data_IF_994855100430
#
_entry.id   IF_994855100430
#
_cell.length_a   1.000
_cell.length_b   1.000
_cell.length_c   1.000
_cell.angle_alpha   90.00
_cell.angle_beta   90.00
_cell.angle_gamma   90.00
#
_symmetry.space_group_name_H-M   'P 1'
#
loop_
_entity.id
_entity.type
_entity.pdbx_description
1 polymer ?
#
# COMPACT_ATOMS: atom_id res chain seq x y z
N UNK A 1 3.68 16.87 -15.65
CA UNK A 1 3.36 14.68 -14.98
C UNK A 1 4.02 14.68 -13.72
N UNK A 2 3.20 14.33 -12.59
CA UNK A 2 3.70 13.99 -11.02
C UNK A 2 5.17 13.14 -11.60
N UNK A 3 5.82 13.49 -11.07
CA UNK A 3 7.57 12.28 -10.97
C UNK A 3 6.94 11.24 -10.69
N UNK A 4 5.91 11.07 -9.48
CA UNK A 4 5.48 9.65 -8.69
C UNK A 4 4.84 8.83 -10.31
N UNK A 5 4.01 9.54 -10.97
CA UNK A 5 3.73 8.69 -12.48
C UNK A 5 4.37 7.99 -13.18
N UNK A 6 5.63 8.73 -13.29
CA UNK A 6 6.31 8.74 -14.61
C UNK A 6 7.75 7.41 -13.60
N UNK A 7 7.53 7.28 -12.68
CA UNK A 7 8.68 6.20 -12.11
C UNK A 7 7.24 4.69 -12.08
N UNK A 8 6.29 5.22 -11.49
CA UNK A 8 5.35 3.98 -11.62
C UNK A 8 5.06 3.37 -13.34
N UNK A 9 4.88 4.36 -14.24
CA UNK A 9 5.15 3.89 -15.57
C UNK A 9 6.46 2.93 -16.20
N UNK A 10 7.29 3.28 -15.23
CA UNK A 10 9.16 2.71 -15.55
C UNK A 10 8.57 1.15 -15.13
N UNK A 11 8.00 1.25 -13.61
CA UNK A 11 7.63 0.31 -12.99
C UNK A 11 7.20 -1.05 -13.56
N UNK A 12 6.09 -0.25 -13.93
CA UNK A 12 4.72 -1.20 -14.80
C UNK A 12 5.08 -1.68 -16.01
N UNK A 13 6.24 -1.02 -16.50
CA UNK A 13 6.92 -1.95 -18.13
C UNK A 13 7.80 -2.78 -17.82
N UNK A 14 8.92 -2.52 -16.61
CA UNK A 14 9.55 -3.73 -16.39
C UNK A 14 9.21 -4.65 -16.16
N UNK A 15 8.13 -4.59 -15.48
CA UNK A 15 7.43 -5.58 -14.65
C UNK A 15 6.92 -6.89 -15.92
N UNK A 16 6.44 -6.30 -16.64
CA UNK A 16 5.87 -6.78 -18.02
C UNK A 16 7.00 -7.46 -18.71
N UNK A 17 8.25 -7.41 -18.24
CA UNK A 17 9.55 -7.98 -19.59
C UNK A 17 10.18 -9.31 -18.60
N UNK A 18 9.68 -9.59 -17.22
CA UNK A 18 10.83 -10.26 -16.74
C UNK A 18 10.17 -11.26 -15.47
N UNK A 19 10.15 -12.75 -15.86
CA UNK A 19 9.66 -13.44 -14.76
C UNK A 19 10.09 -13.99 -13.38
N UNK A 20 11.58 -12.89 -13.14
CA UNK A 20 12.54 -13.11 -11.70
C UNK A 20 11.61 -12.06 -11.16
N UNK A 21 10.32 -10.94 -11.44
CA UNK A 21 10.10 -9.99 -10.48
C UNK A 21 8.92 -10.25 -9.90
N UNK A 22 8.02 -11.32 -10.31
CA UNK A 22 6.82 -11.44 -9.53
C UNK A 22 7.06 -12.49 -8.37
N UNK A 23 8.27 -13.21 -7.85
CA UNK A 23 8.45 -13.57 -6.43
C UNK A 23 8.88 -12.46 -5.18
N UNK A 24 9.98 -11.42 -6.18
CA UNK A 24 10.65 -10.59 -4.99
C UNK A 24 9.29 -9.36 -5.00
N UNK A 25 8.29 -8.79 -5.46
CA UNK A 25 7.59 -7.67 -5.33
C UNK A 25 6.20 -8.77 -4.80
N UNK A 26 6.12 -9.87 -4.73
CA UNK A 26 5.41 -10.22 -4.02
C UNK A 26 5.43 -10.95 -2.79
N UNK A 27 6.96 -11.30 -2.29
CA UNK A 27 7.34 -10.88 -0.92
C UNK A 27 7.25 -10.32 -0.31
N UNK A 28 7.58 -8.67 -0.63
CA UNK A 28 7.82 -7.55 -0.07
C UNK A 28 6.86 -6.83 -0.09
N UNK A 29 5.69 -6.43 -1.09
CA UNK A 29 4.75 -6.31 -0.83
C UNK A 29 3.80 -7.04 -0.15
N UNK A 30 3.67 -8.26 -0.14
CA UNK A 30 3.03 -9.01 1.44
C UNK A 30 2.99 -8.89 2.48
N UNK A 31 4.82 -8.71 3.40
CA UNK A 31 5.05 -9.30 4.12
C UNK A 31 4.57 -7.32 4.88
N UNK A 32 4.81 -6.53 4.45
CA UNK A 32 4.68 -4.83 4.76
C UNK A 32 3.30 -4.70 4.63
N UNK A 33 2.51 -4.79 3.63
CA UNK A 33 0.85 -4.90 3.15
C UNK A 33 0.22 -5.44 4.27
N UNK A 34 0.25 -6.98 4.96
CA UNK A 34 -0.22 -8.06 5.33
C UNK A 34 -0.05 -7.21 6.61
N UNK A 35 1.24 -7.12 7.11
CA UNK A 35 1.34 -6.20 8.50
C UNK A 35 0.24 -5.20 8.89
N UNK A 36 0.37 -4.32 7.70
CA UNK A 36 -0.44 -3.50 8.11
C UNK A 36 -1.61 -3.62 7.99
N UNK A 37 -2.31 -4.12 7.14
CA UNK A 37 -3.40 -4.62 6.77
C UNK A 37 -4.24 -5.52 8.06
N UNK A 38 -3.16 -6.33 8.71
CA UNK A 38 -3.88 -7.14 10.13
C UNK A 38 -3.77 -6.07 10.99
N UNK A 39 -3.00 -5.60 11.41
CA UNK A 39 -2.57 -4.78 12.02
C UNK A 39 -4.26 -3.70 12.53
N UNK A 40 -4.45 -3.02 11.28
CA UNK A 40 -5.83 -2.35 10.98
C UNK A 40 -7.01 -3.00 11.81
N UNK A 41 -7.15 -4.25 10.68
CA UNK A 41 -8.12 -5.16 10.74
C UNK A 41 -8.23 -5.40 12.41
N UNK A 42 -7.44 -6.37 12.91
CA UNK A 42 -7.41 -5.77 14.90
C UNK A 42 -7.58 -4.76 15.40
N UNK A 43 -7.55 -3.67 14.63
CA UNK A 43 -8.35 -2.84 15.66
C UNK A 43 -9.57 -2.39 15.57
N UNK A 44 -10.11 -2.85 14.16
CA UNK A 44 -11.66 -2.42 13.82
C UNK A 44 -12.06 -3.58 14.93
N UNK A 45 -11.87 -4.82 14.92
CA UNK A 45 -12.44 -6.08 15.74
C UNK A 45 -12.61 -5.58 17.04
N UNK A 46 -11.14 -4.68 17.54
CA UNK A 46 -11.59 -4.12 18.76
C UNK A 46 -12.79 -3.07 19.53
N UNK A 47 -12.69 -2.57 18.57
CA UNK A 47 -13.49 -1.60 18.42
C UNK A 47 -15.18 -1.67 18.41
N UNK A 48 -15.33 -2.82 17.43
CA UNK A 48 -16.15 -3.94 17.25
C UNK A 48 -17.07 -4.34 18.57
N UNK A 49 -16.11 -4.65 18.99
CA UNK A 49 -15.91 -5.39 20.60
C UNK A 49 -16.38 -4.56 21.64
N UNK A 50 -15.59 -3.78 21.50
CA UNK A 50 -16.26 -2.31 22.70
C UNK A 50 -17.36 -1.99 21.85
N UNK A 51 -17.70 -1.48 21.65
CA UNK A 51 -18.84 -0.67 20.85
C UNK A 51 -20.11 -1.91 21.63
N UNK A 52 -19.79 -3.26 20.96
CA UNK A 52 -20.87 -4.02 21.19
C UNK A 52 -21.11 -4.49 23.09
N UNK A 53 -20.38 -4.25 23.41
CA UNK A 53 -19.97 -4.11 25.29
C UNK A 53 -20.45 -2.88 25.67
N UNK A 54 -21.00 -1.69 24.93
CA UNK A 54 -21.36 -0.49 25.35
C UNK A 54 -23.11 -0.62 24.91
N UNK A 55 -23.21 -1.33 23.97
CA UNK A 55 -24.28 -1.27 23.62
C UNK A 55 -25.42 -2.38 24.29
N UNK A 56 -24.24 -3.16 24.71
CA UNK A 56 -25.12 -4.18 25.52
C UNK A 56 -25.40 -3.77 26.98
N UNK A 57 -24.40 -2.50 27.68
CA UNK A 57 -24.70 -1.90 28.79
C UNK A 57 -25.75 -0.96 28.75
N UNK A 58 -26.00 -0.19 27.34
CA UNK A 58 -27.55 0.38 27.11
C UNK A 58 -28.61 -0.27 27.30
N UNK A 59 -28.58 -1.57 26.67
CA UNK A 59 -29.56 -2.20 26.23
C UNK A 59 -30.30 -2.51 27.44
N UNK A 60 -29.82 -3.02 28.71
CA UNK A 60 -29.73 -3.34 30.00
C UNK A 60 -30.33 -1.96 31.18
N UNK A 61 -30.37 -0.61 30.67
CA UNK A 61 -30.61 0.63 30.93
C UNK A 61 -32.26 0.71 30.61
N UNK A 62 -33.16 0.82 31.06
CA UNK A 62 -34.76 0.94 30.55
C UNK A 62 -35.10 2.69 30.60
N UNK A 63 -34.38 3.93 30.16
CA UNK A 63 -34.27 4.59 29.93
C UNK A 63 -33.98 5.44 28.71
N UNK A 64 -34.89 6.91 28.64
CA UNK A 64 -34.81 7.41 27.35
C UNK A 64 -33.41 7.80 26.54
N UNK A 65 -32.29 8.03 27.51
CA UNK A 65 -31.32 8.21 27.38
C UNK A 65 -30.36 6.92 26.67
N UNK A 66 -31.10 5.84 26.77
CA UNK A 66 -30.13 4.54 26.55
C UNK A 66 -31.15 4.17 24.92
N UNK A 67 -31.63 4.92 24.60
CA UNK A 67 -32.63 4.65 23.30
C UNK A 67 -31.82 5.51 21.81
N UNK A 68 -31.18 6.80 22.06
CA UNK A 68 -30.64 7.40 21.62
C UNK A 68 -29.08 6.99 21.87
N UNK A 69 -28.32 6.79 22.71
CA UNK A 69 -26.87 5.99 23.08
C UNK A 69 -27.34 4.53 22.21
N UNK A 70 -27.87 3.67 22.34
CA UNK A 70 -28.42 2.27 21.18
C UNK A 70 -27.75 2.55 19.89
N UNK A 71 -28.79 4.23 19.27
CA UNK A 71 -28.67 4.51 17.74
C UNK A 71 -27.44 5.30 17.42
N UNK A 72 -26.52 5.52 18.49
CA UNK A 72 -25.24 6.16 18.10
C UNK A 72 -24.29 5.02 17.76
N UNK A 73 -24.22 4.26 18.76
CA UNK A 73 -23.82 3.00 19.00
C UNK A 73 -23.55 1.83 17.38
N UNK A 74 -24.80 1.66 16.77
CA UNK A 74 -25.14 1.01 15.42
C UNK A 74 -25.17 1.78 14.97
N UNK A 75 -24.89 3.41 14.92
CA UNK A 75 -24.52 4.26 13.71
C UNK A 75 -22.69 4.26 13.12
N UNK A 76 -22.26 4.05 14.51
CA UNK A 76 -21.11 3.96 14.74
C UNK A 76 -19.99 2.46 13.67
N UNK A 77 -20.87 1.41 14.46
CA UNK A 77 -20.85 0.13 13.77
C UNK A 77 -20.94 -0.20 12.33
N UNK A 78 -21.67 0.56 12.26
CA UNK A 78 -22.34 0.76 10.70
C UNK A 78 -21.04 0.93 9.64
N UNK A 79 -20.51 2.56 10.62
CA UNK A 79 -19.38 3.45 9.44
C UNK A 79 -17.96 2.21 9.90
N UNK A 80 -17.84 1.71 10.83
CA UNK A 80 -16.87 0.76 10.96
C UNK A 80 -16.59 -0.29 10.23
N UNK A 81 -18.05 -0.67 9.82
CA UNK A 81 -18.13 -1.78 8.86
C UNK A 81 -17.90 -1.25 7.56
N UNK A 82 -18.27 0.37 7.31
CA UNK A 82 -17.74 0.60 6.05
C UNK A 82 -16.61 0.20 5.87
N UNK A 83 -16.08 0.95 7.09
CA UNK A 83 -14.54 1.17 6.57
C UNK A 83 -13.74 -0.08 7.11
N UNK A 84 -14.33 -0.99 6.72
CA UNK A 84 -13.60 -2.64 7.11
C UNK A 84 -13.71 -2.91 5.90
N UNK A 85 -14.97 -2.51 4.77
CA UNK A 85 -15.28 -3.29 3.43
C UNK A 85 -14.48 -2.39 2.98
N UNK A 86 -13.98 -1.27 2.99
CA UNK A 86 -12.99 -0.37 2.01
C UNK A 86 -11.68 -1.02 2.05
N UNK A 87 -11.24 -1.32 3.30
CA UNK A 87 -9.95 -1.75 3.71
C UNK A 87 -9.42 -3.35 3.64
N UNK A 88 -10.65 -4.06 3.37
CA UNK A 88 -10.43 -5.47 3.18
C UNK A 88 -10.51 -5.15 1.95
N UNK A 89 -9.50 -6.00 0.87
CA UNK A 89 -9.39 -6.55 -0.18
C UNK A 89 -10.85 -7.47 -1.11
N UNK A 90 -11.14 -6.41 -1.66
CA UNK A 90 -12.16 -7.08 -2.49
C UNK A 90 -11.84 -8.23 -3.10
N UNK A 91 -11.48 -9.31 -2.93
CA UNK A 91 -10.91 -10.77 -3.14
C UNK A 91 -12.04 -10.81 -4.47
N UNK A 92 -11.81 -10.51 -5.91
CA UNK A 92 -12.09 -11.28 -6.72
C UNK A 92 -10.91 -12.32 -7.18
N UNK A 93 -11.41 -13.20 -6.10
CA UNK A 93 -10.69 -14.38 -6.67
C UNK A 93 -11.62 -15.07 -7.38
N UNK A 94 -10.73 -15.42 -8.67
CA UNK A 94 -11.93 -16.01 -10.47
C UNK A 94 -11.91 -17.37 -9.93
N UNK A 95 -11.60 -18.23 -8.90
CA UNK A 95 -12.18 -19.56 -8.25
C UNK A 95 -13.82 -18.90 -7.48
N UNK A 96 -14.84 -19.10 -8.42
CA UNK A 96 -15.84 -18.99 -8.07
C UNK A 96 -17.10 -20.06 -8.46
N UNK A 97 -15.98 -21.21 -8.69
CA UNK A 97 -16.31 -22.43 -8.80
C UNK A 97 -14.82 -23.29 -8.24
N UNK A 98 -15.88 -24.30 -7.23
CA UNK A 98 -14.48 -25.65 -6.82
C UNK A 98 -14.55 -25.20 -5.38
N UNK A 99 -15.39 -25.43 -4.25
CA UNK A 99 -15.28 -26.54 -2.72
C UNK A 99 -13.60 -25.34 -2.44
N UNK A 100 -14.06 -24.45 -1.57
CA UNK A 100 -13.00 -24.20 -0.57
C UNK A 100 -11.77 -24.80 0.13
N UNK A 101 -10.53 -25.10 0.37
CA UNK A 101 -9.96 -25.53 0.91
C UNK A 101 -10.27 -24.44 2.07
N UNK A 102 -10.41 -25.23 3.58
CA UNK A 102 -10.87 -23.47 4.52
C UNK A 102 -9.53 -22.82 4.93
N UNK A 103 -8.22 -22.99 4.50
CA UNK A 103 -6.83 -22.78 4.65
C UNK A 103 -5.94 -22.21 3.86
N UNK A 104 -6.80 -21.00 2.96
CA UNK A 104 -5.63 -19.87 2.23
C UNK A 104 -5.63 -19.22 3.28
N UNK A 105 -4.30 -19.08 3.95
CA UNK A 105 -3.69 -17.96 4.77
C UNK A 105 -3.57 -16.72 3.90
N UNK A 106 -3.62 -15.43 5.08
CA UNK A 106 -3.68 -14.45 4.16
C UNK A 106 -2.25 -14.29 3.60
N UNK A 107 -1.18 -14.67 3.05
CA UNK A 107 -0.51 -14.57 2.73
C UNK A 107 -0.92 -14.59 1.66
N UNK A 108 -1.10 -16.07 0.90
CA UNK A 108 -1.69 -16.61 -0.38
C UNK A 108 -2.98 -16.12 -0.89
N UNK A 109 -3.95 -15.55 0.32
CA UNK A 109 -4.41 -14.10 -0.85
C UNK A 109 -3.34 -13.14 -1.29
N UNK A 110 -3.05 -12.44 -0.71
CA UNK A 110 -2.40 -11.56 -1.02
C UNK A 110 -1.33 -11.82 -2.40
N UNK A 111 -0.51 -12.83 -2.61
CA UNK A 111 0.34 -13.27 -3.40
C UNK A 111 -0.63 -13.01 -4.04
N UNK A 112 -1.93 -13.84 -4.52
CA UNK A 112 -2.70 -13.78 -5.97
C UNK A 112 -2.96 -12.25 -6.07
N UNK A 113 -3.20 -11.36 -4.82
CA UNK A 113 -3.69 -9.63 -5.65
C UNK A 113 -2.14 -9.07 -5.81
N UNK A 114 -1.18 -9.02 -5.59
CA UNK A 114 0.29 -8.85 -6.15
C UNK A 114 0.95 -8.78 -6.70
N UNK A 115 0.52 -10.04 -7.84
CA UNK A 115 1.39 -10.60 -8.69
C UNK A 115 2.29 -9.33 -9.89
N UNK A 116 1.72 -7.96 -10.01
CA UNK A 116 2.13 -7.06 -10.72
C UNK A 116 2.56 -5.74 -9.72
N UNK A 117 3.71 -4.90 -10.18
CA UNK A 117 3.60 -3.29 -9.90
C UNK A 117 2.07 -2.73 -10.32
N UNK A 118 1.26 -3.21 -10.90
CA UNK A 118 0.04 -2.19 -11.81
C UNK A 118 -0.71 -2.28 -10.53
N UNK A 119 -0.60 -4.05 -10.19
CA UNK A 119 -2.16 -4.14 -8.96
C UNK A 119 -1.57 -3.57 -8.08
N UNK A 120 -0.37 -3.51 -7.18
CA UNK A 120 0.15 -3.28 -6.28
C UNK A 120 0.20 -1.47 -5.97
N UNK A 121 0.33 -1.08 -7.09
CA UNK A 121 -0.07 0.78 -7.10
C UNK A 121 -1.65 0.95 -7.17
N UNK A 122 -2.53 0.21 -7.82
CA UNK A 122 -3.81 -0.04 -7.96
C UNK A 122 -4.43 -0.26 -6.32
N UNK A 123 -3.68 -0.64 -5.52
CA UNK A 123 -4.16 -0.88 -3.96
C UNK A 123 -3.95 0.16 -3.41
N UNK A 124 -2.42 0.77 -3.42
CA UNK A 124 -2.56 1.87 -3.04
C UNK A 124 -3.20 3.12 -2.70
N UNK A 125 -3.43 3.26 -4.53
CA UNK A 125 -4.84 4.20 -4.58
C UNK A 125 -5.71 4.18 -3.96
N UNK A 126 -6.20 2.98 -4.48
CA UNK A 126 -7.61 3.02 -3.23
C UNK A 126 -7.62 2.94 -2.12
N UNK A 127 -7.05 2.94 -1.65
CA UNK A 127 -6.49 2.69 0.01
C UNK A 127 -5.92 4.36 0.50
N UNK A 128 -5.14 4.97 -0.35
CA UNK A 128 -4.60 6.63 0.19
C UNK A 128 -5.53 7.77 -0.70
N UNK A 129 -6.82 6.85 -1.92
CA UNK A 129 -7.71 7.45 -1.80
C UNK A 129 -8.74 8.59 -0.66
N UNK A 130 -9.46 9.40 -1.48
CA UNK A 130 -10.97 10.02 -0.50
C UNK A 130 -11.92 9.14 -0.01
N UNK A 131 -11.86 7.87 -1.27
CA UNK A 131 -12.80 6.54 -0.89
C UNK A 131 -12.39 6.03 1.03
N UNK A 132 -11.19 6.04 0.97
CA UNK A 132 -10.48 4.97 1.94
C UNK A 132 -10.50 6.41 3.05
N UNK A 133 -10.21 7.91 2.65
CA UNK A 133 -9.84 8.45 4.27
C UNK A 133 -11.44 8.67 4.34
N UNK A 134 -12.19 9.00 3.66
CA UNK A 134 -13.80 9.23 4.20
C UNK A 134 -14.28 8.45 5.43
N UNK A 135 -14.46 7.15 4.98
CA UNK A 135 -15.00 6.31 5.79
C UNK A 135 -14.33 6.12 7.45
N UNK A 136 -12.99 6.29 7.44
CA UNK A 136 -12.35 6.52 8.62
C UNK A 136 -12.41 8.38 9.29
N UNK A 137 -12.73 9.07 8.93
CA UNK A 137 -13.42 10.43 9.70
C UNK A 137 -14.70 10.36 10.07
N UNK A 138 -15.70 9.82 9.01
CA UNK A 138 -16.86 9.21 9.67
C UNK A 138 -16.97 8.38 10.66
N UNK A 139 -16.10 7.23 10.60
CA UNK A 139 -16.32 6.90 11.38
C UNK A 139 -15.83 7.23 13.07
N UNK A 140 -14.83 8.30 12.88
CA UNK A 140 -14.47 9.24 14.27
C UNK A 140 -15.71 10.29 14.41
N UNK A 141 -16.00 10.97 13.79
CA UNK A 141 -17.40 11.42 14.19
C UNK A 141 -18.41 10.44 14.66
N UNK A 142 -18.82 9.57 13.92
CA UNK A 142 -19.53 8.53 14.58
C UNK A 142 -19.66 8.26 16.32
N UNK A 143 -18.06 7.67 16.24
CA UNK A 143 -17.64 7.60 18.05
C UNK A 143 -18.08 8.36 18.94
N UNK A 144 -17.37 9.87 17.93
CA UNK A 144 -17.46 11.11 18.91
C UNK A 144 -19.14 11.24 19.64
N UNK A 145 -20.22 10.64 18.84
CA UNK A 145 -21.37 10.90 19.17
C UNK A 145 -21.85 9.38 20.43
N UNK A 146 -21.21 8.78 20.34
CA UNK A 146 -21.02 7.42 21.36
C UNK A 146 -20.74 8.09 22.81
N UNK A 147 -19.66 8.87 22.79
CA UNK A 147 -18.91 9.27 23.73
C UNK A 147 -20.14 9.68 25.39
N UNK A 148 -21.14 10.90 25.12
CA UNK A 148 -22.24 10.61 26.24
C UNK A 148 -22.42 9.56 26.76
N UNK A 149 -22.51 8.64 26.21
CA UNK A 149 -23.63 7.15 26.55
C UNK A 149 -22.59 6.00 27.04
N UNK A 150 -20.82 6.31 27.11
CA UNK A 150 -20.13 5.32 27.61
C UNK A 150 -19.77 5.36 29.05
N UNK A 151 -20.81 4.88 30.06
CA UNK A 151 -20.91 4.80 31.05
C UNK A 151 -19.78 4.24 31.68
N UNK A 152 -19.12 5.06 33.02
CA UNK A 152 -18.29 4.43 34.19
C UNK A 152 -18.64 3.01 34.85
N UNK A 153 -18.55 1.74 34.70
CA UNK A 153 -17.01 1.60 34.84
C UNK A 153 -16.39 0.41 33.52
N UNK A 154 -16.49 0.76 32.69
CA UNK A 154 -16.09 -0.64 31.05
C UNK A 154 -14.99 0.19 30.93
N UNK A 155 -13.88 -1.06 31.81
CA UNK A 155 -12.25 -0.56 31.07
C UNK A 155 -11.49 -1.58 30.43
N UNK A 156 -10.81 -1.30 29.74
CA UNK A 156 -9.84 -1.73 28.93
C UNK A 156 -8.72 -2.07 29.73
N UNK A 157 -8.08 -3.46 29.79
CA UNK A 157 -7.32 -3.56 30.37
C UNK A 157 -6.09 -3.61 29.34
N UNK A 158 -4.96 -3.02 29.54
CA UNK A 158 -3.96 -3.21 28.83
C UNK A 158 -2.51 -3.67 29.74
N UNK A 159 -2.35 -5.15 29.74
CA UNK A 159 -1.29 -5.92 30.71
C UNK A 159 -1.75 -5.67 32.49
N UNK A 160 -0.67 -4.55 33.00
CA UNK A 160 -0.80 -3.97 33.90
C UNK A 160 -1.74 -3.06 34.32
N UNK A 161 -2.55 -2.44 33.57
CA UNK A 161 -3.19 -1.28 34.29
C UNK A 161 -4.58 -1.40 32.94
N UNK A 162 -5.70 -1.03 34.34
CA UNK A 162 -7.11 -0.54 33.07
C UNK A 162 -7.22 0.47 33.30
N UNK A 163 -7.71 0.46 32.19
CA UNK A 163 -8.22 2.36 31.55
C UNK A 163 -9.01 2.22 30.97
N UNK A 164 -10.30 3.33 31.11
CA UNK A 164 -11.67 3.94 30.62
C UNK A 164 -11.72 3.58 29.26
N UNK A 165 -13.09 2.74 29.24
CA UNK A 165 -13.28 2.89 27.87
C UNK A 165 -13.43 4.32 27.07
N UNK A 166 -13.73 5.06 27.73
CA UNK A 166 -14.08 6.57 27.01
C UNK A 166 -12.81 6.92 27.08
N UNK A 167 -11.48 7.24 28.15
CA UNK A 167 -10.27 7.59 27.52
C UNK A 167 -9.78 6.87 26.30
N UNK A 168 -9.87 5.58 26.02
CA UNK A 168 -10.12 4.97 25.13
C UNK A 168 -10.15 5.40 23.65
N UNK A 169 -11.55 5.55 23.71
CA UNK A 169 -12.20 6.20 22.85
C UNK A 169 -11.70 7.87 22.45
N UNK A 170 -11.76 8.89 23.39
CA UNK A 170 -11.01 9.94 23.10
C UNK A 170 -9.46 10.07 22.52
N UNK A 171 -8.76 9.21 23.22
CA UNK A 171 -7.58 8.65 22.68
C UNK A 171 -7.03 8.21 21.28
N UNK A 172 -8.37 7.75 20.01
CA UNK A 172 -8.62 7.36 18.97
C UNK A 172 -8.62 8.67 18.50
N UNK A 173 -9.41 10.12 18.99
CA UNK A 173 -10.07 11.19 18.53
C UNK A 173 -8.83 12.22 18.62
N UNK A 174 -7.92 11.75 19.42
CA UNK A 174 -6.70 12.99 19.87
C UNK A 174 -7.64 14.54 20.34
N UNK A 175 -8.48 13.67 21.44
CA UNK A 175 -8.83 14.48 22.47
C UNK A 175 -8.97 13.99 23.69
N UNK A 176 -7.55 13.17 23.99
CA UNK A 176 -7.19 13.02 25.30
C UNK A 176 -5.12 12.17 24.94
N UNK A 177 -4.65 12.49 26.07
CA UNK A 177 -3.24 12.35 26.23
C UNK A 177 -2.92 11.31 27.28
N UNK A 178 -3.02 10.14 26.79
CA UNK A 178 -2.75 8.61 27.89
C UNK A 178 -1.25 8.21 27.17
N UNK A 179 -0.89 6.86 28.02
CA UNK A 179 -0.32 5.81 27.17
C UNK A 179 -0.99 5.43 25.98
N UNK A 180 0.16 5.13 24.94
CA UNK A 180 -0.78 4.89 23.82
C UNK A 180 -1.04 3.43 23.72
N UNK A 181 -2.73 3.17 23.34
CA UNK A 181 -3.39 1.91 23.72
C UNK A 181 -3.17 1.92 21.73
N UNK A 182 -3.00 0.02 21.88
CA UNK A 182 -2.09 -0.24 20.79
C UNK A 182 -3.32 -0.16 19.71
N UNK A 183 -4.28 -0.72 19.77
CA UNK A 183 -5.38 -0.41 18.64
C UNK A 183 -5.70 0.76 17.85
N UNK A 184 -5.54 1.87 18.69
CA UNK A 184 -5.79 3.05 18.35
C UNK A 184 -4.50 3.81 17.61
N UNK A 185 -3.04 3.13 18.04
CA UNK A 185 -2.08 3.24 17.49
C UNK A 185 -1.79 2.72 15.98
N UNK A 186 -2.87 1.61 15.97
CA UNK A 186 -2.61 0.93 14.83
C UNK A 186 -3.42 1.64 13.89
N UNK A 187 -4.60 2.06 14.44
CA UNK A 187 -5.90 2.78 13.06
C UNK A 187 -5.25 4.40 12.65
N UNK A 188 -4.46 5.22 13.49
CA UNK A 188 -4.28 6.18 13.16
C UNK A 188 -3.10 6.26 12.49
N UNK A 189 -1.80 5.21 12.78
CA UNK A 189 -1.17 5.16 11.87
C UNK A 189 -1.05 4.32 10.66
N UNK A 190 -2.35 3.69 10.10
CA UNK A 190 -2.50 3.17 8.98
C UNK A 190 -2.13 3.97 7.77
N UNK A 191 -2.45 4.89 7.36
CA UNK A 191 -2.30 5.65 6.40
C UNK A 191 -0.55 5.82 6.51
N UNK A 192 -0.03 6.72 7.51
CA UNK A 192 1.46 6.37 7.49
C UNK A 192 2.33 5.32 7.22
N UNK A 193 2.15 4.22 7.87
CA UNK A 193 2.33 2.95 7.40
C UNK A 193 2.01 2.68 5.58
N UNK A 194 1.08 2.56 5.45
CA UNK A 194 0.56 2.15 3.80
C UNK A 194 2.11 3.21 2.90
N UNK A 195 2.02 4.61 3.44
CA UNK A 195 3.22 5.42 2.75
C UNK A 195 4.99 4.88 2.88
N UNK A 196 4.75 4.33 4.14
CA UNK A 196 6.32 3.58 4.62
C UNK A 196 6.52 2.30 3.78
N UNK A 197 5.23 1.40 3.73
CA UNK A 197 5.40 0.61 3.03
C UNK A 197 5.66 0.47 1.36
N UNK A 198 4.73 1.71 0.67
CA UNK A 198 5.46 2.00 -0.25
C UNK A 198 6.23 2.59 -1.02
N UNK A 199 7.02 3.12 0.04
CA UNK A 199 8.59 3.93 0.21
C UNK A 199 9.46 2.54 0.27
N UNK A 200 9.32 1.68 1.07
CA UNK A 200 10.07 0.58 1.40
C UNK A 200 9.83 -0.90 0.15
N UNK A 201 8.67 -0.64 -0.55
CA UNK A 201 8.92 -1.94 -2.04
C UNK A 201 9.48 -1.22 -2.84
N UNK A 202 9.31 0.58 -3.07
CA UNK A 202 10.31 1.14 -3.64
C UNK A 202 11.71 1.23 -3.84
N UNK A 203 12.05 1.14 -2.08
CA UNK A 203 13.60 0.96 -2.14
C UNK A 203 14.43 0.20 -2.41
N UNK A 204 13.66 -1.24 -2.16
CA UNK A 204 14.27 -2.78 -2.00
C UNK A 204 14.14 -3.10 -3.71
N UNK A 205 13.13 -2.50 -4.55
CA UNK A 205 12.92 -3.06 -5.86
C UNK A 205 14.36 -1.67 -6.63
N UNK A 206 14.31 -0.43 -6.62
CA UNK A 206 14.77 0.85 -7.05
C UNK A 206 16.39 0.22 -6.62
N UNK A 207 16.71 -0.43 -5.76
CA UNK A 207 18.06 -0.42 -4.78
C UNK A 207 18.92 -1.49 -5.71
N UNK A 208 17.95 -2.52 -5.99
CA UNK A 208 18.40 -3.44 -6.86
C UNK A 208 18.44 -3.39 -8.51
N UNK A 209 17.45 -2.39 -8.87
CA UNK A 209 17.92 -2.50 -10.22
C UNK A 209 18.84 -1.47 -10.75
N UNK A 210 18.45 0.02 -10.10
CA UNK A 210 19.35 0.89 -10.25
C UNK A 210 20.72 0.27 -9.93
N UNK A 211 21.23 -0.44 -9.06
CA UNK A 211 22.38 -0.60 -8.82
C UNK A 211 22.95 -1.36 -9.66
N UNK A 212 22.01 -2.67 -10.50
CA UNK A 212 22.28 -3.62 -11.40
C UNK A 212 22.62 -2.72 -12.89
N UNK A 213 21.69 -1.76 -13.45
CA UNK A 213 21.59 -0.81 -14.46
C UNK A 213 22.45 -0.30 -13.94
N UNK A 214 23.26 0.64 -12.87
CA UNK A 214 24.35 1.59 -12.79
C UNK A 214 25.73 0.97 -12.92
N UNK A 215 25.40 -0.35 -12.36
CA UNK A 215 27.00 -0.83 -12.40
C UNK A 215 27.04 -2.19 -13.85
N UNK A 216 26.42 -1.89 -14.58
CA UNK A 216 26.67 -3.16 -15.90
C UNK A 216 26.87 -2.14 -16.63
N UNK A 217 28.17 -2.04 -16.98
CA UNK A 217 28.87 -1.86 -18.25
C UNK A 217 27.88 -1.72 -20.00
N UNK A 218 26.64 -1.79 -19.54
CA UNK A 218 25.54 -2.41 -20.57
C UNK A 218 26.00 -0.97 -21.48
N UNK A 219 25.37 0.07 -21.51
CA UNK A 219 26.03 1.24 -22.66
C UNK A 219 27.12 0.72 -23.32
N UNK A 220 28.34 0.89 -22.43
CA UNK A 220 29.56 0.87 -23.07
C UNK A 220 29.96 -0.45 -24.32
N UNK A 221 29.32 -1.48 -23.66
CA UNK A 221 29.28 -2.93 -24.48
C UNK A 221 28.14 -2.52 -25.38
N UNK A 222 26.91 -2.23 -25.65
CA UNK A 222 26.00 -1.78 -26.96
C UNK A 222 26.84 -0.44 -27.92
N UNK A 223 27.50 -0.11 -27.38
CA UNK A 223 28.18 1.33 -28.07
C UNK A 223 29.41 0.42 -29.02
N UNK A 224 29.75 -0.55 -28.12
CA UNK A 224 30.99 -1.23 -28.89
C UNK A 224 30.55 -2.01 -30.32
N UNK A 225 29.79 -3.00 -29.68
CA UNK A 225 29.17 -4.04 -31.13
C UNK A 225 28.55 -3.01 -32.06
N UNK A 226 27.18 -1.85 -31.85
CA UNK A 226 27.18 -0.56 -32.75
C UNK A 226 28.26 -0.32 -33.61
N UNK A 227 29.42 -0.25 -32.71
CA UNK A 227 30.53 0.72 -33.54
C UNK A 227 31.65 -0.64 -34.36
N UNK A 228 31.00 -1.81 -33.65
CA UNK A 228 31.91 -2.78 -34.56
C UNK A 228 31.22 -3.07 -35.99
N UNK A 229 29.58 -3.16 -36.12
CA UNK A 229 28.54 -3.12 -37.22
C UNK A 229 28.46 -1.78 -38.09
N UNK A 230 29.18 -0.89 -37.25
CA UNK A 230 29.37 0.65 -38.23
C UNK A 230 30.06 0.40 -39.33
N UNK A 231 31.58 -0.27 -38.74
CA UNK A 231 32.70 -0.72 -39.03
C UNK A 231 32.67 -1.53 -40.41
N UNK A 232 31.87 -2.83 -40.23
CA UNK A 232 31.70 -3.63 -41.36
C UNK A 232 30.69 -2.82 -42.23
N UNK A 233 29.67 -2.31 -41.89
CA UNK A 233 28.76 -1.87 -43.24
C UNK A 233 29.71 -0.70 -43.87
N UNK A 234 30.21 -0.41 -43.10
CA UNK A 234 31.21 0.87 -44.27
C UNK A 234 32.03 -0.26 -45.28
N UNK A 235 32.05 -1.18 -45.28
CA UNK A 235 32.45 -2.01 -46.51
C UNK A 235 31.37 -2.89 -47.09
N UNK A 236 30.22 -1.85 -46.92
CA UNK A 236 28.83 -2.68 -47.80
C UNK A 236 28.66 -2.31 -49.20
N UNK A 237 27.63 -2.76 -50.16
CA UNK A 237 27.16 -2.02 -51.56
C UNK A 237 26.49 -0.79 -50.43
N UNK A 238 26.34 0.34 -51.56
CA UNK A 238 25.67 1.72 -51.30
C UNK A 238 24.14 1.91 -50.80
N UNK A 239 23.46 1.13 -51.18
CA UNK A 239 22.38 1.11 -50.90
C UNK A 239 22.07 0.57 -49.94
N UNK A 240 22.24 -0.39 -49.13
CA UNK A 240 22.19 -0.96 -48.04
C UNK A 240 22.77 -0.54 -46.63
N UNK A 241 24.06 -0.06 -47.37
CA UNK A 241 25.12 1.37 -46.11
C UNK A 241 24.03 1.92 -45.84
N UNK A 242 22.86 2.73 -46.45
CA UNK A 242 22.57 3.94 -45.63
C UNK A 242 21.52 3.72 -45.22
N UNK A 243 20.66 2.29 -45.46
CA UNK A 243 19.23 2.14 -44.69
C UNK A 243 20.17 1.63 -43.14
N UNK A 244 21.01 0.43 -43.09
CA UNK A 244 21.97 0.18 -41.94
C UNK A 244 22.50 1.30 -41.04
N UNK A 245 23.33 2.21 -41.39
CA UNK A 245 23.55 3.70 -41.02
C UNK A 245 22.62 4.06 -40.37
N UNK A 246 21.21 4.31 -41.28
CA UNK A 246 20.41 5.07 -40.36
C UNK A 246 19.69 4.16 -39.39
N UNK A 247 19.17 2.95 -39.06
CA UNK A 247 19.14 1.63 -37.95
C UNK A 247 20.05 1.63 -37.11
N UNK A 248 21.99 2.13 -37.10
CA UNK A 248 22.33 2.44 -36.22
C UNK A 248 22.07 3.46 -35.16
N UNK A 249 21.92 4.91 -36.26
CA UNK A 249 21.76 5.73 -35.43
C UNK A 249 20.32 5.84 -34.87
N UNK A 250 19.44 5.17 -35.26
CA UNK A 250 18.46 4.84 -34.26
C UNK A 250 18.60 4.37 -33.22
N UNK A 251 19.20 3.64 -33.14
CA UNK A 251 19.79 2.29 -32.07
C UNK A 251 20.06 3.30 -31.09
N UNK A 252 21.14 4.04 -31.60
CA UNK A 252 21.84 4.72 -30.52
C UNK A 252 20.75 6.08 -29.79
N UNK A 253 20.05 6.24 -30.63
CA UNK A 253 18.92 7.73 -29.94
C UNK A 253 17.84 6.83 -29.37
N UNK A 254 17.65 5.64 -29.12
CA UNK A 254 17.29 4.60 -28.24
C UNK A 254 17.75 4.56 -27.15
N UNK A 255 19.27 4.38 -27.36
CA UNK A 255 20.18 3.97 -26.00
C UNK A 255 20.89 5.29 -25.67
N UNK A 256 20.44 6.47 -25.85
CA UNK A 256 21.02 7.46 -25.00
C UNK A 256 19.63 7.55 -24.54
N UNK A 257 18.44 7.55 -24.65
CA UNK A 257 17.13 8.23 -24.11
C UNK A 257 17.08 6.92 -22.74
N UNK A 258 17.20 5.43 -23.22
CA UNK A 258 17.26 5.01 -22.02
C UNK A 258 18.13 5.61 -20.83
N UNK A 259 19.30 5.22 -21.42
CA UNK A 259 20.52 5.67 -20.75
C UNK A 259 20.14 7.29 -19.58
N UNK A 260 19.23 8.01 -20.17
CA UNK A 260 19.14 9.24 -19.82
C UNK A 260 17.67 8.63 -18.40
N UNK A 261 16.63 8.07 -19.30
CA UNK A 261 16.07 7.42 -18.09
C UNK A 261 16.58 6.94 -16.82
N UNK A 262 17.53 6.43 -17.16
CA UNK A 262 18.08 5.61 -15.83
C UNK A 262 18.86 6.39 -15.07
N UNK A 263 19.54 7.10 -15.24
CA UNK A 263 19.76 8.51 -14.45
C UNK A 263 18.72 9.51 -14.09
N UNK A 264 17.74 9.73 -14.97
CA UNK A 264 17.02 10.26 -13.88
C UNK A 264 15.96 9.60 -12.98
N UNK A 265 15.60 8.34 -13.43
CA UNK A 265 15.19 7.25 -12.16
C UNK A 265 16.41 7.25 -10.77
N UNK A 266 17.41 7.26 -11.33
CA UNK A 266 18.44 7.33 -10.19
C UNK A 266 18.19 8.76 -9.66
N UNK A 267 18.32 9.83 -9.41
CA UNK A 267 17.97 10.83 -8.92
C UNK A 267 17.24 10.88 -8.51
N UNK A 268 15.92 10.28 -9.31
CA UNK A 268 14.77 10.87 -8.46
C UNK A 268 14.41 9.57 -7.26
N UNK A 269 14.91 8.67 -7.68
CA UNK A 269 15.24 7.58 -5.93
C UNK A 269 16.20 8.48 -4.59
N UNK A 270 17.46 8.66 -5.30
CA UNK A 270 18.57 9.50 -4.33
C UNK A 270 17.60 10.44 -3.55
N UNK A 271 16.70 11.36 -4.47
CA UNK A 271 15.84 12.78 -3.95
C UNK A 271 14.67 12.34 -3.14
N UNK A 272 13.89 11.03 -3.43
CA UNK A 272 12.99 10.47 -2.34
C UNK A 272 13.15 9.98 -1.27
N UNK A 273 14.98 9.77 -1.20
CA UNK A 273 15.19 9.16 0.21
C UNK A 273 16.47 9.66 0.75
N UNK A 274 16.19 11.14 0.69
CA UNK A 274 17.42 11.99 1.23
C UNK A 274 18.86 11.36 1.24
N UNK A 275 19.14 10.77 -0.36
CA UNK A 275 20.68 10.33 -0.34
C UNK A 275 21.62 11.57 -1.39
N UNK A 276 20.29 12.98 -1.25
CA UNK A 276 21.24 13.82 -1.98
C UNK A 276 21.20 14.92 -1.12
#
# INVERSE_FOLDING_TARGET
MNHINRIRDILINLDSQSSLHEETVAECALVYYYNAVSKFLNGILFYEEKLNEVLESLNNKLNSQSEKGINAVKETLDTLRRLKETIQPKIECPFNQLSHPPELTNIEILEYNFKTFEEYFKAIDRMVSSEGQIPFEEFKDALRNVLPYVDYPLTHSTGSHSIVLKNVFLQLLGEYNVSAVFENTCLNKYYENLRIIGRKVLQKHFESLIKSLVSENWKNEIEKELSALEREVSLAYKHQRKRIEQGIQDARAVLNSLSQDVTELQDEYERIFGLL
#
